data_IF_135234982701
#
_entry.id   IF_135234982701
#
_cell.length_a   1.000
_cell.length_b   1.000
_cell.length_c   1.000
_cell.angle_alpha   90.00
_cell.angle_beta   90.00
_cell.angle_gamma   90.00
#
_symmetry.space_group_name_H-M   'P 1'
#
loop_
_entity.id
_entity.type
_entity.pdbx_description
1 polymer ?
2 non-polymer ?
3 non-polymer ?
4 water ?
#
# COMPACT_ATOMS: atom_id res chain seq x y z
N UNK A 21 23.54 -7.21 0.84
CA UNK A 21 22.81 -6.25 0.02
C UNK A 21 21.58 -6.89 -0.61
N UNK A 22 21.75 -8.10 -1.15
CA UNK A 22 20.65 -8.78 -1.83
C UNK A 22 19.96 -9.82 -0.92
N UNK A 23 18.75 -10.18 -1.31
CA UNK A 23 17.97 -11.16 -0.56
C UNK A 23 18.64 -12.53 -0.59
N UNK A 24 18.66 -13.19 0.55
CA UNK A 24 19.31 -14.50 0.66
C UNK A 24 18.34 -15.68 0.56
N UNK A 25 17.04 -15.39 0.63
CA UNK A 25 16.02 -16.42 0.50
C UNK A 25 15.28 -16.30 -0.83
N UNK A 26 14.78 -17.42 -1.35
CA UNK A 26 14.03 -17.38 -2.60
C UNK A 26 12.65 -16.75 -2.41
N UNK A 27 12.11 -16.20 -3.50
CA UNK A 27 10.75 -15.66 -3.52
C UNK A 27 9.68 -16.73 -3.22
N UNK A 28 8.86 -16.49 -2.20
CA UNK A 28 7.80 -17.42 -1.82
C UNK A 28 6.77 -17.57 -2.92
N UNK A 29 6.20 -18.76 -3.03
CA UNK A 29 5.12 -19.01 -3.97
C UNK A 29 3.91 -18.17 -3.59
N UNK A 30 3.43 -17.36 -4.53
CA UNK A 30 2.33 -16.43 -4.27
C UNK A 30 2.77 -14.98 -4.10
N UNK A 31 4.07 -14.77 -3.93
CA UNK A 31 4.60 -13.44 -3.63
C UNK A 31 5.27 -12.78 -4.85
N UNK A 32 5.08 -13.36 -6.02
CA UNK A 32 5.75 -12.86 -7.21
C UNK A 32 5.12 -11.52 -7.63
N UNK A 33 5.93 -10.59 -8.15
CA UNK A 33 5.33 -9.34 -8.65
C UNK A 33 4.48 -9.58 -9.91
N UNK A 34 3.59 -8.63 -10.22
CA UNK A 34 2.66 -8.77 -11.33
C UNK A 34 2.74 -7.54 -12.24
N UNK A 35 2.95 -7.76 -13.54
CA UNK A 35 2.96 -6.66 -14.51
C UNK A 35 1.97 -6.98 -15.61
N UNK A 36 1.35 -5.94 -16.15
CA UNK A 36 0.47 -6.11 -17.30
C UNK A 36 0.54 -4.86 -18.14
N UNK A 37 0.98 -5.03 -19.38
CA UNK A 37 1.03 -3.93 -20.32
C UNK A 37 -0.26 -3.84 -21.13
N UNK A 38 -1.03 -2.79 -20.86
CA UNK A 38 -2.28 -2.56 -21.57
C UNK A 38 -2.33 -1.15 -22.16
N UNK A 39 -3.27 -0.32 -21.70
CA UNK A 39 -3.43 1.01 -22.26
C UNK A 39 -2.56 2.09 -21.63
N UNK A 40 -2.73 3.34 -22.09
CA UNK A 40 -1.88 4.47 -21.67
C UNK A 40 -2.18 5.00 -20.26
N UNK A 41 -3.17 4.43 -19.56
CA UNK A 41 -3.44 4.80 -18.16
C UNK A 41 -2.95 3.67 -17.27
N UNK A 42 -2.08 3.98 -16.31
CA UNK A 42 -1.44 2.95 -15.49
C UNK A 42 -1.77 3.04 -14.02
N UNK A 43 -1.71 1.89 -13.35
CA UNK A 43 -1.93 1.83 -11.90
C UNK A 43 -0.77 1.10 -11.22
N UNK A 44 -0.16 1.76 -10.23
CA UNK A 44 0.86 1.15 -9.37
C UNK A 44 0.17 0.67 -8.10
N UNK A 45 0.36 -0.60 -7.74
CA UNK A 45 -0.25 -1.14 -6.53
C UNK A 45 0.84 -1.56 -5.54
N UNK A 46 0.76 -1.04 -4.32
CA UNK A 46 1.80 -1.27 -3.31
C UNK A 46 1.25 -2.08 -2.13
N UNK A 47 1.88 -3.21 -1.82
CA UNK A 47 1.47 -4.02 -0.67
C UNK A 47 2.05 -3.49 0.65
N UNK A 48 1.69 -4.12 1.76
CA UNK A 48 2.06 -3.60 3.07
C UNK A 48 3.28 -4.22 3.73
N UNK A 49 3.59 -3.71 4.92
CA UNK A 49 4.72 -4.11 5.76
C UNK A 49 4.56 -5.56 6.24
N UNK A 50 5.59 -6.37 6.00
CA UNK A 50 5.57 -7.85 6.18
C UNK A 50 4.70 -8.62 5.19
N UNK A 51 3.95 -7.90 4.36
CA UNK A 51 3.10 -8.54 3.37
C UNK A 51 3.76 -8.83 2.03
N UNK A 52 2.96 -9.12 1.02
CA UNK A 52 3.47 -9.49 -0.30
C UNK A 52 2.47 -9.07 -1.39
N UNK A 53 2.87 -9.22 -2.67
CA UNK A 53 1.94 -8.86 -3.74
C UNK A 53 0.59 -9.59 -3.63
N UNK A 54 0.55 -10.70 -2.90
CA UNK A 54 -0.69 -11.45 -2.72
C UNK A 54 -1.85 -10.56 -2.24
N UNK A 55 -1.57 -9.64 -1.32
CA UNK A 55 -2.60 -8.81 -0.73
C UNK A 55 -3.24 -7.85 -1.72
N UNK A 56 -2.55 -7.58 -2.83
CA UNK A 56 -3.03 -6.61 -3.82
C UNK A 56 -3.44 -7.27 -5.13
N UNK A 57 -3.17 -8.58 -5.27
CA UNK A 57 -3.28 -9.23 -6.56
C UNK A 57 -4.70 -9.24 -7.15
N UNK A 58 -5.75 -9.43 -6.31
CA UNK A 58 -7.10 -9.37 -6.90
C UNK A 58 -7.43 -7.99 -7.47
N UNK A 59 -6.96 -6.94 -6.81
CA UNK A 59 -7.12 -5.58 -7.35
C UNK A 59 -6.36 -5.44 -8.67
N UNK A 60 -5.08 -5.80 -8.66
CA UNK A 60 -4.23 -5.71 -9.85
C UNK A 60 -4.86 -6.46 -11.04
N UNK A 61 -5.35 -7.67 -10.80
CA UNK A 61 -5.95 -8.46 -11.87
C UNK A 61 -7.25 -7.83 -12.39
N UNK A 62 -8.05 -7.28 -11.50
CA UNK A 62 -9.29 -6.60 -11.91
C UNK A 62 -9.00 -5.36 -12.75
N UNK A 63 -7.98 -4.58 -12.35
CA UNK A 63 -7.63 -3.36 -13.10
C UNK A 63 -7.05 -3.69 -14.50
N UNK A 64 -6.23 -4.72 -14.58
CA UNK A 64 -5.71 -5.18 -15.88
C UNK A 64 -6.86 -5.65 -16.80
N UNK A 65 -7.80 -6.39 -16.25
CA UNK A 65 -8.97 -6.87 -17.00
C UNK A 65 -9.77 -5.70 -17.55
N UNK A 66 -9.74 -4.58 -16.82
CA UNK A 66 -10.48 -3.39 -17.20
C UNK A 66 -9.73 -2.53 -18.24
N UNK A 67 -8.54 -2.95 -18.62
CA UNK A 67 -7.77 -2.24 -19.63
C UNK A 67 -6.64 -1.34 -19.15
N UNK A 68 -6.39 -1.27 -17.85
CA UNK A 68 -5.31 -0.42 -17.34
C UNK A 68 -4.00 -1.17 -17.40
N UNK A 69 -2.92 -0.43 -17.66
CA UNK A 69 -1.58 -0.98 -17.50
C UNK A 69 -1.34 -1.05 -16.00
N UNK A 70 -0.74 -2.13 -15.52
CA UNK A 70 -0.67 -2.42 -14.09
C UNK A 70 0.73 -2.82 -13.64
N UNK A 71 1.18 -2.25 -12.52
CA UNK A 71 2.45 -2.63 -11.93
C UNK A 71 2.25 -2.94 -10.45
N UNK A 72 2.55 -4.18 -10.07
CA UNK A 72 2.45 -4.62 -8.69
C UNK A 72 3.79 -5.24 -8.29
N UNK A 73 4.67 -4.41 -7.74
CA UNK A 73 6.02 -4.90 -7.41
C UNK A 73 6.07 -5.67 -6.11
N UNK A 74 7.16 -6.39 -5.90
CA UNK A 74 7.43 -7.02 -4.62
C UNK A 74 8.44 -6.13 -3.90
N UNK A 75 8.06 -5.63 -2.71
CA UNK A 75 8.94 -4.74 -1.96
C UNK A 75 10.20 -5.49 -1.56
N UNK A 76 11.37 -4.84 -1.65
CA UNK A 76 12.60 -5.53 -1.28
C UNK A 76 12.51 -6.08 0.14
N UNK A 77 13.02 -7.29 0.35
CA UNK A 77 13.02 -7.90 1.68
C UNK A 77 11.68 -8.52 2.06
N UNK A 78 10.73 -8.44 1.14
CA UNK A 78 9.38 -8.95 1.34
C UNK A 78 9.11 -10.14 0.42
N UNK A 79 8.31 -11.09 0.89
CA UNK A 79 7.96 -12.24 0.08
C UNK A 79 9.09 -13.27 -0.01
N UNK A 80 10.10 -13.14 0.85
CA UNK A 80 11.20 -14.11 0.95
C UNK A 80 11.28 -14.70 2.37
N UNK A 81 11.92 -13.97 3.28
CA UNK A 81 12.00 -14.41 4.68
C UNK A 81 12.20 -13.19 5.56
N UNK A 82 11.71 -13.22 6.80
CA UNK A 82 11.80 -12.03 7.64
C UNK A 82 13.23 -11.67 7.99
N UNK A 83 14.15 -12.63 7.85
CA UNK A 83 15.57 -12.31 8.00
C UNK A 83 16.08 -11.40 6.90
N UNK A 84 15.57 -11.60 5.67
CA UNK A 84 15.85 -10.67 4.57
C UNK A 84 15.28 -9.29 4.88
N UNK A 85 14.04 -9.24 5.35
CA UNK A 85 13.40 -7.97 5.65
C UNK A 85 14.22 -7.18 6.67
N UNK A 86 14.75 -7.88 7.67
CA UNK A 86 15.53 -7.25 8.75
C UNK A 86 16.75 -6.51 8.22
N UNK A 87 17.27 -7.01 7.09
CA UNK A 87 18.43 -6.42 6.44
C UNK A 87 18.08 -5.19 5.59
N UNK A 88 16.80 -4.85 5.45
CA UNK A 88 16.42 -3.70 4.62
C UNK A 88 16.12 -2.43 5.45
N UNK A 89 16.12 -1.27 4.81
CA UNK A 89 15.72 -0.03 5.46
C UNK A 89 14.51 0.51 4.70
N UNK A 90 13.89 1.57 5.17
CA UNK A 90 12.73 2.06 4.42
C UNK A 90 13.11 2.61 3.05
N UNK A 91 14.38 2.98 2.90
CA UNK A 91 14.88 3.45 1.61
C UNK A 91 14.83 2.35 0.56
N UNK A 92 14.99 1.10 0.97
CA UNK A 92 14.87 -0.04 0.05
C UNK A 92 13.43 -0.19 -0.42
N UNK A 93 12.49 0.01 0.49
CA UNK A 93 11.06 -0.12 0.18
C UNK A 93 10.62 1.01 -0.75
N UNK A 94 11.06 2.23 -0.44
CA UNK A 94 10.82 3.39 -1.33
C UNK A 94 11.39 3.12 -2.72
N UNK A 95 12.58 2.52 -2.79
CA UNK A 95 13.18 2.20 -4.08
C UNK A 95 12.33 1.24 -4.94
N UNK A 96 11.76 0.20 -4.32
CA UNK A 96 10.91 -0.72 -5.07
C UNK A 96 9.72 -0.02 -5.73
N UNK A 97 9.16 0.95 -5.02
CA UNK A 97 8.00 1.69 -5.51
C UNK A 97 8.39 2.78 -6.52
N UNK A 98 9.54 3.41 -6.29
CA UNK A 98 10.10 4.35 -7.28
C UNK A 98 10.44 3.64 -8.58
N UNK A 99 10.94 2.41 -8.50
CA UNK A 99 11.20 1.59 -9.67
C UNK A 99 9.94 1.22 -10.45
N UNK A 100 8.88 0.85 -9.73
CA UNK A 100 7.60 0.55 -10.35
C UNK A 100 6.94 1.78 -10.98
N UNK A 101 7.04 2.91 -10.29
CA UNK A 101 6.60 4.19 -10.85
C UNK A 101 7.37 4.49 -12.15
N UNK A 102 8.69 4.27 -12.14
CA UNK A 102 9.51 4.46 -13.32
C UNK A 102 9.08 3.60 -14.51
N UNK A 103 8.82 2.32 -14.24
CA UNK A 103 8.31 1.39 -15.24
C UNK A 103 7.02 1.89 -15.90
N UNK A 104 6.07 2.37 -15.11
CA UNK A 104 4.83 2.93 -15.63
C UNK A 104 5.08 4.22 -16.41
N UNK A 105 5.95 5.07 -15.87
CA UNK A 105 6.26 6.34 -16.51
C UNK A 105 6.78 6.16 -17.94
N UNK A 106 7.46 5.05 -18.19
CA UNK A 106 8.02 4.78 -19.50
C UNK A 106 6.97 4.25 -20.47
N UNK A 107 5.77 3.99 -19.95
CA UNK A 107 4.72 3.33 -20.71
C UNK A 107 3.37 4.06 -20.71
N UNK A 108 3.16 4.93 -19.74
CA UNK A 108 1.84 5.50 -19.49
C UNK A 108 1.84 7.03 -19.44
N UNK A 109 0.79 7.64 -19.98
CA UNK A 109 0.64 9.08 -19.95
C UNK A 109 -0.03 9.56 -18.66
N UNK A 110 -0.76 8.66 -18.02
CA UNK A 110 -1.48 8.94 -16.78
C UNK A 110 -1.20 7.84 -15.77
N UNK A 111 -0.83 8.20 -14.54
CA UNK A 111 -0.48 7.20 -13.52
C UNK A 111 -1.23 7.43 -12.20
N UNK A 112 -1.88 6.38 -11.72
CA UNK A 112 -2.51 6.38 -10.39
C UNK A 112 -1.74 5.43 -9.46
N UNK A 113 -1.78 5.67 -8.15
CA UNK A 113 -1.11 4.79 -7.19
C UNK A 113 -2.10 4.41 -6.09
N UNK A 114 -2.11 3.15 -5.72
CA UNK A 114 -2.97 2.65 -4.64
C UNK A 114 -2.16 1.69 -3.77
N UNK A 115 -2.49 1.57 -2.48
CA UNK A 115 -1.72 0.68 -1.62
C UNK A 115 -2.36 0.41 -0.28
N UNK A 116 -2.03 -0.75 0.30
CA UNK A 116 -2.61 -1.17 1.57
C UNK A 116 -1.61 -0.94 2.69
N UNK A 117 -2.07 -0.31 3.77
CA UNK A 117 -1.23 -0.07 4.95
C UNK A 117 0.05 0.70 4.60
N UNK A 118 1.22 0.07 4.79
CA UNK A 118 2.46 0.76 4.44
C UNK A 118 2.50 1.03 2.93
N UNK A 119 1.80 0.21 2.17
CA UNK A 119 1.66 0.43 0.74
C UNK A 119 0.95 1.75 0.51
N UNK A 120 -0.01 2.06 1.38
CA UNK A 120 -0.65 3.36 1.37
C UNK A 120 0.29 4.46 1.82
N UNK A 121 1.11 4.18 2.83
CA UNK A 121 2.11 5.15 3.26
C UNK A 121 3.01 5.52 2.08
N UNK A 122 3.39 4.51 1.32
CA UNK A 122 4.29 4.67 0.18
C UNK A 122 3.58 5.33 -1.01
N UNK A 123 2.27 5.13 -1.11
CA UNK A 123 1.46 5.84 -2.09
C UNK A 123 1.52 7.34 -1.81
N UNK A 124 1.30 7.70 -0.55
CA UNK A 124 1.37 9.11 -0.14
C UNK A 124 2.78 9.66 -0.38
N UNK A 125 3.78 8.89 0.01
CA UNK A 125 5.18 9.31 -0.13
C UNK A 125 5.53 9.65 -1.59
N UNK A 126 5.16 8.74 -2.48
CA UNK A 126 5.38 8.93 -3.91
C UNK A 126 4.65 10.17 -4.43
N UNK A 127 3.40 10.36 -4.03
CA UNK A 127 2.66 11.56 -4.45
C UNK A 127 3.28 12.86 -3.89
N UNK A 128 3.92 12.78 -2.72
CA UNK A 128 4.60 13.94 -2.15
C UNK A 128 5.84 14.36 -2.92
N UNK A 129 6.40 13.44 -3.72
CA UNK A 129 7.65 13.71 -4.45
C UNK A 129 7.51 13.79 -5.97
N UNK A 130 6.32 13.45 -6.46
CA UNK A 130 6.05 13.44 -7.90
C UNK A 130 4.69 14.07 -8.19
N UNK A 131 4.68 15.36 -8.53
CA UNK A 131 3.45 16.09 -8.79
C UNK A 131 2.68 15.57 -10.00
N UNK A 132 3.32 14.78 -10.85
CA UNK A 132 2.64 14.30 -12.04
C UNK A 132 1.66 13.14 -11.81
N UNK A 133 1.72 12.52 -10.64
CA UNK A 133 0.77 11.46 -10.30
C UNK A 133 -0.63 12.04 -10.33
N UNK A 134 -1.52 11.32 -11.01
CA UNK A 134 -2.86 11.81 -11.34
C UNK A 134 -3.87 11.65 -10.21
N UNK A 135 -3.61 10.70 -9.32
CA UNK A 135 -4.55 10.39 -8.25
C UNK A 135 -4.03 9.30 -7.36
N UNK A 136 -4.47 9.30 -6.10
CA UNK A 136 -4.07 8.27 -5.15
C UNK A 136 -5.26 7.60 -4.45
N UNK A 137 -5.10 6.31 -4.20
CA UNK A 137 -6.13 5.52 -3.53
C UNK A 137 -5.50 4.76 -2.36
N UNK A 138 -5.23 5.47 -1.25
CA UNK A 138 -4.69 4.80 -0.05
C UNK A 138 -5.77 3.97 0.66
N UNK A 139 -5.41 2.77 1.11
CA UNK A 139 -6.35 1.84 1.77
C UNK A 139 -5.79 1.45 3.15
N UNK A 140 -6.45 1.93 4.21
CA UNK A 140 -5.95 1.76 5.58
C UNK A 140 -4.48 2.17 5.67
N UNK A 141 -4.16 3.32 5.07
CA UNK A 141 -2.79 3.78 5.00
C UNK A 141 -2.33 4.24 6.39
N UNK A 142 -1.04 4.10 6.65
CA UNK A 142 -0.52 4.34 8.00
C UNK A 142 0.43 5.52 8.02
N UNK A 143 0.08 6.58 8.74
CA UNK A 143 1.04 7.68 9.00
C UNK A 143 1.36 7.88 10.48
N UNK A 144 0.55 7.29 11.35
CA UNK A 144 0.82 7.31 12.79
C UNK A 144 0.28 6.03 13.45
N UNK A 145 1.18 5.22 14.00
CA UNK A 145 0.79 4.04 14.76
C UNK A 145 1.44 4.17 16.15
N UNK A 146 0.73 4.80 17.08
CA UNK A 146 1.29 5.04 18.43
C UNK A 146 1.77 3.76 19.16
N UNK A 147 1.16 2.61 18.87
CA UNK A 147 1.57 1.35 19.47
C UNK A 147 3.05 1.00 19.28
N UNK A 148 3.66 1.49 18.21
CA UNK A 148 5.08 1.20 17.98
C UNK A 148 5.98 1.86 19.03
N UNK A 149 5.80 3.16 19.25
CA UNK A 149 6.57 3.88 20.26
C UNK A 149 6.30 3.35 21.68
N UNK A 150 5.04 3.01 21.96
CA UNK A 150 4.67 2.47 23.26
C UNK A 150 5.43 1.19 23.58
N UNK A 151 5.31 0.20 22.70
CA UNK A 151 5.98 -1.09 22.89
C UNK A 151 7.47 -0.95 23.09
N UNK A 158 12.83 -4.79 22.73
CA UNK A 158 13.16 -6.05 23.39
C UNK A 158 13.57 -7.15 22.39
N UNK A 159 12.64 -8.03 22.00
CA UNK A 159 13.07 -9.21 21.23
C UNK A 159 13.50 -8.81 19.84
N UNK A 160 14.35 -9.62 19.22
CA UNK A 160 14.79 -9.31 17.88
C UNK A 160 13.62 -9.47 16.90
N UNK A 161 12.84 -10.53 17.09
CA UNK A 161 11.65 -10.73 16.28
C UNK A 161 10.40 -10.88 17.14
N UNK A 162 9.34 -10.17 16.78
CA UNK A 162 8.06 -10.36 17.43
C UNK A 162 7.28 -11.43 16.71
N UNK A 163 6.47 -12.20 17.44
CA UNK A 163 5.55 -13.10 16.79
C UNK A 163 4.56 -12.22 16.04
N UNK A 164 4.37 -12.45 14.76
CA UNK A 164 3.48 -11.58 13.99
C UNK A 164 2.07 -11.74 14.50
N UNK A 165 1.31 -10.65 14.54
CA UNK A 165 -0.09 -10.78 14.92
C UNK A 165 -0.81 -11.45 13.76
N UNK A 166 -1.84 -12.24 14.08
CA UNK A 166 -2.60 -12.93 13.04
C UNK A 166 -3.07 -11.94 12.01
N UNK A 167 -3.40 -12.42 10.81
CA UNK A 167 -3.93 -11.55 9.78
C UNK A 167 -5.23 -10.95 10.28
N UNK A 168 -5.32 -9.63 10.26
CA UNK A 168 -6.52 -8.95 10.74
C UNK A 168 -7.50 -8.93 9.58
N UNK A 169 -8.22 -10.03 9.43
CA UNK A 169 -9.16 -10.23 8.31
C UNK A 169 -10.48 -10.72 8.85
N UNK A 170 -11.57 -10.05 8.49
CA UNK A 170 -12.88 -10.47 8.99
C UNK A 170 -13.23 -11.88 8.49
N UNK A 171 -12.90 -12.17 7.24
CA UNK A 171 -13.09 -13.49 6.65
C UNK A 171 -11.94 -14.42 7.00
N UNK A 172 -12.22 -15.45 7.82
CA UNK A 172 -11.20 -16.36 8.36
C UNK A 172 -10.72 -17.37 7.33
N UNK A 173 -11.42 -17.43 6.19
CA UNK A 173 -11.12 -18.41 5.15
C UNK A 173 -10.01 -17.94 4.24
N UNK A 174 -9.74 -16.64 4.25
CA UNK A 174 -8.64 -16.09 3.45
C UNK A 174 -7.28 -16.35 4.09
N UNK A 175 -6.33 -16.80 3.28
CA UNK A 175 -4.99 -17.10 3.77
C UNK A 175 -4.00 -16.07 3.27
N UNK A 176 -3.86 -14.98 4.02
CA UNK A 176 -2.94 -13.91 3.70
C UNK A 176 -1.50 -14.45 3.72
N UNK A 177 -0.70 -14.08 2.73
CA UNK A 177 0.71 -14.43 2.69
C UNK A 177 1.53 -13.29 3.29
N UNK A 178 1.94 -13.45 4.55
CA UNK A 178 2.71 -12.45 5.30
C UNK A 178 3.67 -13.15 6.26
N UNK A 179 4.71 -12.44 6.70
CA UNK A 179 5.74 -13.05 7.54
C UNK A 179 5.21 -13.42 8.93
N UNK A 180 5.66 -14.56 9.44
CA UNK A 180 5.17 -15.10 10.71
C UNK A 180 5.87 -14.45 11.91
N UNK A 181 7.00 -13.80 11.64
CA UNK A 181 7.65 -12.95 12.63
C UNK A 181 7.96 -11.59 12.03
N UNK A 182 7.95 -10.58 12.89
CA UNK A 182 8.24 -9.21 12.48
C UNK A 182 9.52 -8.78 13.18
N UNK A 183 10.54 -8.37 12.41
CA UNK A 183 11.78 -7.87 13.03
C UNK A 183 11.54 -6.51 13.68
N UNK A 184 11.94 -6.36 14.94
CA UNK A 184 11.72 -5.10 15.62
C UNK A 184 12.49 -3.97 14.96
N UNK A 185 13.63 -4.29 14.37
CA UNK A 185 14.41 -3.28 13.67
C UNK A 185 13.63 -2.70 12.49
N UNK A 186 12.80 -3.53 11.85
CA UNK A 186 11.96 -3.10 10.73
C UNK A 186 10.84 -2.16 11.19
N UNK A 187 10.33 -2.39 12.39
CA UNK A 187 9.31 -1.51 12.95
C UNK A 187 9.83 -0.10 13.09
N UNK A 188 11.12 0.03 13.41
CA UNK A 188 11.73 1.34 13.56
C UNK A 188 11.76 2.03 12.20
N UNK A 189 12.12 1.26 11.18
CA UNK A 189 12.14 1.75 9.81
C UNK A 189 10.76 2.24 9.37
N UNK A 190 9.74 1.45 9.68
CA UNK A 190 8.35 1.83 9.40
C UNK A 190 8.01 3.13 10.11
N UNK A 191 8.40 3.26 11.39
CA UNK A 191 8.12 4.49 12.15
C UNK A 191 8.73 5.74 11.49
N UNK A 192 9.97 5.63 11.01
CA UNK A 192 10.66 6.77 10.39
C UNK A 192 10.01 7.15 9.07
N UNK A 193 9.66 6.14 8.29
CA UNK A 193 8.96 6.36 7.03
C UNK A 193 7.65 7.10 7.25
N UNK A 194 6.88 6.64 8.24
CA UNK A 194 5.59 7.25 8.57
C UNK A 194 5.75 8.71 9.00
N UNK A 195 6.78 8.99 9.79
CA UNK A 195 7.04 10.34 10.27
C UNK A 195 7.39 11.29 9.13
N UNK A 196 8.20 10.82 8.19
CA UNK A 196 8.57 11.63 7.04
C UNK A 196 7.34 11.88 6.17
N UNK A 197 6.57 10.83 5.94
CA UNK A 197 5.38 10.91 5.10
C UNK A 197 4.35 11.85 5.72
N UNK A 198 4.16 11.73 7.03
CA UNK A 198 3.18 12.57 7.72
C UNK A 198 3.59 14.04 7.62
N UNK A 199 4.90 14.29 7.71
CA UNK A 199 5.42 15.65 7.74
C UNK A 199 5.21 16.36 6.40
N UNK A 200 5.14 15.59 5.32
CA UNK A 200 5.08 16.17 3.98
C UNK A 200 3.70 16.07 3.32
N UNK A 201 2.67 15.70 4.08
CA UNK A 201 1.35 15.44 3.51
C UNK A 201 0.83 16.63 2.69
N UNK A 202 1.18 17.84 3.11
CA UNK A 202 0.66 19.02 2.43
C UNK A 202 1.22 19.26 1.02
N UNK A 203 2.26 18.49 0.64
CA UNK A 203 2.78 18.54 -0.73
C UNK A 203 1.83 17.91 -1.73
N UNK A 204 0.92 17.06 -1.25
CA UNK A 204 -0.02 16.35 -2.13
C UNK A 204 -1.20 17.22 -2.58
N UNK A 205 -1.44 17.28 -3.88
CA UNK A 205 -2.59 18.04 -4.40
C UNK A 205 -3.47 17.24 -5.38
N UNK A 206 -3.05 16.04 -5.76
CA UNK A 206 -3.84 15.25 -6.69
C UNK A 206 -5.09 14.69 -6.01
N UNK A 207 -6.11 14.34 -6.82
CA UNK A 207 -7.34 13.77 -6.25
C UNK A 207 -7.05 12.55 -5.39
N UNK A 208 -7.82 12.38 -4.31
CA UNK A 208 -7.58 11.31 -3.34
C UNK A 208 -8.87 10.58 -3.00
N UNK A 209 -8.80 9.25 -3.08
CA UNK A 209 -9.89 8.40 -2.64
C UNK A 209 -9.32 7.57 -1.49
N UNK A 210 -9.77 7.86 -0.28
CA UNK A 210 -9.19 7.28 0.92
C UNK A 210 -10.13 6.25 1.57
N UNK A 211 -9.75 4.97 1.51
CA UNK A 211 -10.52 3.90 2.13
C UNK A 211 -10.07 3.65 3.57
N UNK A 212 -11.02 3.41 4.44
CA UNK A 212 -10.72 3.07 5.84
C UNK A 212 -11.71 2.06 6.40
N UNK A 213 -11.18 1.01 7.02
CA UNK A 213 -12.00 0.06 7.74
C UNK A 213 -12.32 0.60 9.13
N UNK A 214 -13.61 0.81 9.43
CA UNK A 214 -14.02 1.22 10.76
C UNK A 214 -13.41 0.33 11.84
N UNK A 215 -13.39 -0.97 11.58
CA UNK A 215 -12.90 -1.93 12.55
C UNK A 215 -11.50 -2.48 12.23
N UNK A 216 -10.66 -1.60 11.68
CA UNK A 216 -9.23 -1.90 11.55
C UNK A 216 -8.65 -2.06 12.95
N UNK A 217 -8.07 -3.22 13.22
CA UNK A 217 -7.48 -3.51 14.54
C UNK A 217 -5.95 -3.33 14.55
N UNK A 218 -5.40 -2.87 13.42
CA UNK A 218 -3.93 -2.73 13.26
C UNK A 218 -3.50 -1.26 13.12
N UNK A 219 -4.05 -0.59 12.11
CA UNK A 219 -3.80 0.83 11.90
C UNK A 219 -5.01 1.63 12.41
N UNK A 220 -4.82 2.48 13.43
CA UNK A 220 -5.99 3.20 13.94
C UNK A 220 -6.74 3.94 12.81
N UNK A 221 -8.08 3.80 12.74
CA UNK A 221 -8.81 4.39 11.60
C UNK A 221 -8.70 5.91 11.51
N UNK A 222 -8.36 6.60 12.60
CA UNK A 222 -8.15 8.03 12.53
C UNK A 222 -7.07 8.44 11.54
N UNK A 223 -6.23 7.49 11.15
CA UNK A 223 -5.24 7.77 10.11
C UNK A 223 -5.88 8.31 8.83
N UNK A 224 -7.10 7.87 8.52
CA UNK A 224 -7.80 8.33 7.30
C UNK A 224 -7.98 9.84 7.36
N UNK A 225 -8.29 10.35 8.54
CA UNK A 225 -8.52 11.77 8.74
C UNK A 225 -7.24 12.60 8.84
N UNK A 226 -6.18 12.04 9.41
CA UNK A 226 -4.87 12.69 9.36
C UNK A 226 -4.52 12.97 7.90
N UNK A 227 -4.74 11.96 7.06
CA UNK A 227 -4.46 12.09 5.62
C UNK A 227 -5.42 13.08 4.94
N UNK A 228 -6.72 12.91 5.14
CA UNK A 228 -7.71 13.78 4.51
C UNK A 228 -7.47 15.26 4.81
N UNK A 229 -7.21 15.56 6.08
CA UNK A 229 -6.99 16.93 6.53
C UNK A 229 -5.61 17.46 6.19
N UNK A 230 -4.63 16.56 6.14
CA UNK A 230 -3.25 16.94 5.92
C UNK A 230 -2.86 17.23 4.47
N UNK A 231 -3.47 16.52 3.53
CA UNK A 231 -3.16 16.77 2.12
C UNK A 231 -3.79 18.10 1.69
N UNK A 232 -3.21 18.71 0.65
CA UNK A 232 -3.71 19.98 0.12
C UNK A 232 -4.68 19.81 -1.04
N UNK A 233 -4.95 18.56 -1.42
CA UNK A 233 -5.90 18.24 -2.48
C UNK A 233 -7.26 18.91 -2.34
N UNK A 234 -7.81 19.39 -3.45
CA UNK A 234 -9.17 19.92 -3.49
C UNK A 234 -10.23 18.85 -3.79
N UNK A 235 -9.82 17.75 -4.42
CA UNK A 235 -10.74 16.64 -4.65
C UNK A 235 -10.32 15.46 -3.78
N UNK A 236 -11.05 15.25 -2.69
CA UNK A 236 -10.70 14.21 -1.72
C UNK A 236 -11.95 13.69 -1.03
N UNK A 237 -11.96 12.41 -0.67
CA UNK A 237 -13.09 11.87 0.09
C UNK A 237 -12.63 10.65 0.85
N UNK A 238 -13.34 10.35 1.94
CA UNK A 238 -13.12 9.14 2.69
C UNK A 238 -14.27 8.18 2.47
N UNK A 239 -13.94 6.91 2.19
CA UNK A 239 -14.93 5.87 2.04
C UNK A 239 -14.75 4.89 3.18
N UNK A 240 -15.75 4.80 4.04
CA UNK A 240 -15.68 3.94 5.22
C UNK A 240 -16.14 2.55 4.88
N UNK A 241 -15.29 1.58 5.14
CA UNK A 241 -15.62 0.17 4.91
C UNK A 241 -16.09 -0.45 6.22
N UNK A 242 -17.29 -1.01 6.20
CA UNK A 242 -17.96 -1.44 7.43
C UNK A 242 -17.95 -2.96 7.58
N UNK A 243 -17.48 -3.65 6.56
CA UNK A 243 -17.52 -5.12 6.57
C UNK A 243 -16.12 -5.74 6.40
N UNK A 244 -15.10 -5.07 6.93
CA UNK A 244 -13.73 -5.51 6.79
C UNK A 244 -12.89 -5.11 7.99
N UNK A 245 -11.81 -5.87 8.24
CA UNK A 245 -10.78 -5.44 9.19
C UNK A 245 -9.60 -4.84 8.40
N UNK A 246 -8.39 -4.93 8.95
CA UNK A 246 -7.26 -4.25 8.32
C UNK A 246 -6.98 -4.63 6.86
N UNK A 247 -6.95 -5.92 6.58
CA UNK A 247 -6.53 -6.39 5.26
C UNK A 247 -7.72 -6.35 4.32
N UNK A 248 -8.23 -5.14 4.10
CA UNK A 248 -9.51 -4.95 3.42
C UNK A 248 -9.52 -5.41 1.96
N UNK A 249 -8.34 -5.44 1.32
CA UNK A 249 -8.24 -5.76 -0.09
C UNK A 249 -8.54 -7.22 -0.36
N UNK A 250 -8.46 -8.03 0.70
CA UNK A 250 -8.78 -9.45 0.59
C UNK A 250 -10.04 -9.80 1.37
N UNK A 251 -10.69 -8.79 1.91
CA UNK A 251 -11.80 -9.00 2.86
C UNK A 251 -13.14 -8.83 2.17
N UNK A 252 -14.23 -8.81 2.94
CA UNK A 252 -15.57 -8.82 2.34
C UNK A 252 -15.81 -7.59 1.47
N UNK A 253 -15.18 -6.46 1.80
CA UNK A 253 -15.39 -5.23 1.05
C UNK A 253 -14.56 -5.11 -0.24
N UNK A 254 -13.80 -6.15 -0.58
CA UNK A 254 -12.98 -6.13 -1.79
C UNK A 254 -13.73 -5.62 -3.04
N UNK A 255 -14.92 -6.19 -3.32
CA UNK A 255 -15.64 -5.74 -4.51
C UNK A 255 -15.89 -4.23 -4.58
N UNK A 256 -16.28 -3.59 -3.47
CA UNK A 256 -16.50 -2.15 -3.44
C UNK A 256 -15.19 -1.36 -3.63
N UNK A 257 -14.10 -1.86 -3.07
CA UNK A 257 -12.80 -1.22 -3.25
C UNK A 257 -12.47 -1.16 -4.75
N UNK A 258 -12.60 -2.30 -5.40
CA UNK A 258 -12.34 -2.41 -6.83
C UNK A 258 -13.27 -1.51 -7.64
N UNK A 259 -14.56 -1.54 -7.31
CA UNK A 259 -15.54 -0.84 -8.14
C UNK A 259 -15.37 0.67 -8.06
N UNK A 260 -15.22 1.19 -6.86
CA UNK A 260 -15.06 2.62 -6.68
C UNK A 260 -13.71 3.11 -7.16
N UNK A 261 -12.67 2.29 -7.02
CA UNK A 261 -11.36 2.64 -7.55
C UNK A 261 -11.42 2.78 -9.07
N UNK A 262 -12.04 1.84 -9.75
CA UNK A 262 -12.24 1.96 -11.21
C UNK A 262 -13.02 3.23 -11.63
N UNK A 263 -14.06 3.58 -10.88
CA UNK A 263 -14.77 4.84 -11.13
C UNK A 263 -13.85 6.06 -10.97
N UNK A 264 -13.06 6.05 -9.90
CA UNK A 264 -12.05 7.07 -9.64
C UNK A 264 -11.03 7.22 -10.78
N UNK A 265 -10.50 6.11 -11.26
CA UNK A 265 -9.49 6.14 -12.33
C UNK A 265 -10.06 6.77 -13.59
N UNK A 266 -11.27 6.34 -13.94
CA UNK A 266 -11.93 6.81 -15.16
C UNK A 266 -12.22 8.33 -15.12
N UNK A 267 -12.64 8.80 -13.96
CA UNK A 267 -12.98 10.21 -13.75
C UNK A 267 -11.79 11.14 -13.90
N UNK A 268 -10.62 10.69 -13.47
CA UNK A 268 -9.44 11.56 -13.45
C UNK A 268 -8.43 11.31 -14.55
N UNK A 269 -8.60 10.24 -15.34
CA UNK A 269 -7.62 9.91 -16.37
C UNK A 269 -7.50 11.01 -17.44
X LIG B 1 -9.01 6.08 -20.45
X LIG B 1 -10.19 5.31 -19.93
X LIG B 1 -10.43 5.74 -18.55
X LIG B 1 -11.43 5.69 -20.74
X LIG B 1 -9.97 3.81 -20.02
X LIG B 1 -8.67 3.23 -19.45
X LIG B 1 -7.54 3.73 -20.12
X LIG B 1 -8.65 1.72 -19.56
X LIG C 1 0.23 -2.86 8.77
X LIG C 1 0.86 -1.66 7.67
X LIG C 1 1.23 -3.50 9.76
X LIG C 1 1.72 -2.72 10.82
X LIG C 1 2.61 -3.31 11.72
X LIG C 1 3.01 -4.66 11.56
X LIG C 1 2.51 -5.43 10.50
X LIG C 1 1.61 -4.83 9.59
X LIG C 1 1.69 -2.20 6.61
X LIG C 1 1.53 -0.56 8.45
#
# INVERSE_FOLDING_TARGET
MGSSHHHHHHSSGLVPRGSHMSEQYPVLSGAEPFYAENGPVGVLLVHGFTGTPHSMRPLAEAYAKAGYTVCLPRLKGHGTHYEDMERTTFHDWVASVEEGYGWLKQRCQTIFVTGLSMGGTLTLYLAEHHPDICGIVPINAAVDIPAIAAGMTGGGELPRYLDSIGSDLKNPDVKELAYEKTPTASLLQLARLMAQTKAKLDRIVCPALIFVSDEDHVVPPGNADIIFQGISSTEKEIVRLRNSYHVATLDYDQPMIIERSLEFFAKHAG
MRD C1 C2 O2 CM C3 C4 O4 C5
PMS C S C1 C2 C3 C4 C5 C6 O2S O1S
#
